data_IF_315088389437
#
_entry.id   IF_315088389437
#
_cell.length_a   1.000
_cell.length_b   1.000
_cell.length_c   1.000
_cell.angle_alpha   90.00
_cell.angle_beta   90.00
_cell.angle_gamma   90.00
#
_symmetry.space_group_name_H-M   'P 1'
#
loop_
_entity.id
_entity.type
_entity.pdbx_description
1 polymer ?
#
# COMPACT_ATOMS: atom_id res chain seq x y z
N UNK A 1 -1.75 19.63 12.26
CA UNK A 1 -1.67 18.32 12.00
C UNK A 1 -1.37 17.68 10.65
N UNK A 2 -1.66 18.77 9.47
CA UNK A 2 -1.28 18.83 8.06
C UNK A 2 -0.16 19.67 8.10
N UNK A 3 1.38 19.46 8.81
CA UNK A 3 2.64 19.93 8.44
C UNK A 3 3.27 19.09 7.54
N UNK A 4 3.34 18.96 6.24
CA UNK A 4 3.99 18.12 5.83
C UNK A 4 5.62 18.42 5.96
N UNK A 5 6.38 19.66 6.50
CA UNK A 5 7.78 19.92 6.93
C UNK A 5 8.25 19.18 8.37
N UNK A 6 7.04 18.87 9.02
CA UNK A 6 7.48 18.40 10.61
C UNK A 6 7.30 16.77 10.03
N UNK A 7 6.46 16.00 8.61
CA UNK A 7 6.88 15.26 9.00
C UNK A 7 7.92 14.92 8.02
N UNK A 8 8.25 15.41 6.91
CA UNK A 8 9.47 15.08 6.08
C UNK A 8 10.66 15.42 6.89
N UNK A 9 10.90 16.33 8.34
CA UNK A 9 12.05 16.08 9.14
C UNK A 9 11.89 15.16 10.01
N UNK A 10 10.86 14.43 10.63
CA UNK A 10 10.69 13.09 11.00
C UNK A 10 11.32 11.65 10.47
N UNK A 11 11.21 12.07 9.41
CA UNK A 11 11.33 10.94 7.88
C UNK A 11 12.61 11.51 7.88
N UNK A 12 13.41 12.31 7.43
CA UNK A 12 14.54 12.73 7.57
C UNK A 12 15.40 12.13 8.42
N UNK A 13 15.08 12.85 9.76
CA UNK A 13 16.09 11.72 10.89
C UNK A 13 16.09 10.66 10.74
N UNK A 14 15.23 10.02 10.77
CA UNK A 14 15.23 8.20 10.84
C UNK A 14 16.43 8.02 9.61
N UNK A 15 15.88 8.27 8.49
CA UNK A 15 16.90 7.81 7.05
C UNK A 15 18.36 8.09 7.21
N UNK A 16 18.31 9.21 8.00
CA UNK A 16 20.15 9.86 8.41
C UNK A 16 21.02 8.98 9.26
N UNK A 17 19.94 7.93 10.06
CA UNK A 17 20.47 7.33 11.08
C UNK A 17 20.61 6.62 10.25
N UNK A 18 20.40 5.87 9.39
CA UNK A 18 20.39 4.70 8.18
C UNK A 18 21.56 4.69 7.41
N UNK A 19 21.95 6.47 7.31
CA UNK A 19 23.05 6.55 6.02
C UNK A 19 22.47 7.57 4.67
N UNK A 20 21.03 7.21 4.96
CA UNK A 20 20.57 8.18 3.85
C UNK A 20 19.81 9.23 3.58
N UNK A 21 19.90 10.27 2.05
CA UNK A 21 19.17 11.47 2.46
C UNK A 21 18.12 11.03 2.01
N UNK A 22 17.49 12.04 2.80
CA UNK A 22 15.99 11.93 2.26
C UNK A 22 15.42 13.51 1.82
N UNK A 23 14.83 13.50 0.19
CA UNK A 23 14.29 14.75 -0.15
C UNK A 23 12.87 15.09 -0.40
N UNK A 24 12.10 15.75 0.79
CA UNK A 24 10.46 16.30 0.44
C UNK A 24 10.56 16.51 -0.95
N UNK A 25 9.83 16.09 -1.54
CA UNK A 25 9.11 16.52 -2.96
C UNK A 25 8.17 17.43 -3.01
N UNK A 26 7.83 17.83 -1.62
CA UNK A 26 7.05 19.36 -1.65
C UNK A 26 7.80 20.86 -1.47
N UNK A 27 9.07 20.03 -1.47
CA UNK A 27 9.99 21.65 -1.62
C UNK A 27 10.51 21.52 -2.96
N UNK A 28 9.76 20.57 -3.67
CA UNK A 28 10.81 20.54 -5.17
C UNK A 28 9.90 21.46 -6.42
N UNK A 29 10.21 22.35 -7.32
CA UNK A 29 9.52 23.38 -8.44
C UNK A 29 8.82 22.09 -9.25
N UNK A 30 9.39 21.42 -9.63
CA UNK A 30 9.15 19.83 -10.40
C UNK A 30 9.08 18.54 -9.74
N UNK A 31 8.05 18.19 -8.88
CA UNK A 31 7.81 16.93 -8.63
C UNK A 31 8.21 15.96 -9.50
N UNK A 32 7.30 15.61 -11.01
CA UNK A 32 7.56 14.73 -11.54
C UNK A 32 9.40 14.71 -12.14
N UNK A 33 9.82 15.63 -12.49
CA UNK A 33 11.73 15.32 -12.48
C UNK A 33 12.05 15.33 -11.43
N UNK A 34 11.37 15.46 -10.65
CA UNK A 34 12.17 14.67 -9.17
C UNK A 34 11.93 13.62 -8.90
N UNK A 35 10.73 12.57 -9.25
CA UNK A 35 10.90 11.22 -9.49
C UNK A 35 11.58 10.64 -10.42
N UNK A 36 11.52 11.31 -11.52
CA UNK A 36 12.52 10.86 -12.64
C UNK A 36 14.00 10.54 -12.60
N UNK A 37 14.60 11.41 -11.26
CA UNK A 37 15.92 11.51 -11.12
C UNK A 37 16.07 10.62 -9.66
N UNK A 38 14.68 10.46 -8.73
CA UNK A 38 14.95 9.48 -7.69
C UNK A 38 15.91 7.91 -7.55
N UNK A 39 16.25 7.98 -7.01
CA UNK A 39 16.80 6.34 -6.92
C UNK A 39 15.73 5.93 -6.14
N UNK A 40 15.28 6.09 -5.01
CA UNK A 40 14.34 5.04 -4.45
C UNK A 40 12.74 6.48 -4.03
N UNK A 41 11.64 6.02 -3.74
CA UNK A 41 11.01 6.32 -3.74
C UNK A 41 10.23 5.91 -1.87
N UNK A 42 10.08 6.92 -1.18
CA UNK A 42 9.41 6.51 0.23
C UNK A 42 8.15 7.59 0.13
N UNK A 43 7.00 6.62 0.58
CA UNK A 43 5.65 7.20 0.69
C UNK A 43 4.87 6.64 2.02
N UNK A 44 4.77 7.92 2.82
CA UNK A 44 4.91 7.84 4.12
C UNK A 44 2.91 7.36 4.43
N UNK A 45 2.74 7.06 5.75
CA UNK A 45 1.54 7.18 6.09
C UNK A 45 0.86 8.42 6.40
N UNK A 46 -0.67 8.57 6.87
CA UNK A 46 -1.64 9.58 6.48
C UNK A 46 -2.80 9.54 6.17
N UNK A 47 -3.49 10.40 5.82
CA UNK A 47 -5.16 9.94 5.35
C UNK A 47 -4.87 9.88 4.02
N UNK A 48 -5.21 8.57 3.65
CA UNK A 48 -4.93 7.74 1.82
C UNK A 48 -5.67 8.45 0.96
N UNK A 49 -7.04 9.10 1.61
CA UNK A 49 -7.72 10.11 0.03
C UNK A 49 -6.65 11.25 -0.33
N UNK A 50 -6.76 11.94 0.69
CA UNK A 50 -5.47 13.20 1.06
C UNK A 50 -4.19 12.73 0.10
N UNK A 51 -3.54 11.71 -0.01
CA UNK A 51 -2.59 11.22 -0.07
C UNK A 51 -2.83 11.73 -1.75
N UNK A 52 -3.67 10.27 -2.02
CA UNK A 52 -3.68 10.17 -3.21
C UNK A 52 -4.78 11.32 -4.61
N UNK A 53 -5.46 11.86 -3.65
CA UNK A 53 -5.58 13.56 -4.29
C UNK A 53 -4.51 14.35 -4.49
N UNK A 54 -3.46 14.35 -3.92
CA UNK A 54 -2.44 14.67 -4.27
C UNK A 54 -1.28 14.58 -5.00
N UNK A 55 -1.45 12.88 -4.97
CA UNK A 55 -0.63 12.43 -6.36
C UNK A 55 -1.08 13.14 -7.83
N UNK A 56 -2.50 13.09 -7.42
CA UNK A 56 -3.65 13.51 -9.00
C UNK A 56 -3.19 14.83 -8.81
N UNK A 57 -3.48 15.86 -8.01
CA UNK A 57 -3.13 17.11 -8.58
C UNK A 57 -1.86 17.32 -8.81
N UNK A 58 -0.93 16.34 -8.60
CA UNK A 58 0.80 16.95 -9.17
C UNK A 58 0.79 15.79 -10.27
N UNK A 59 0.40 15.13 -11.07
CA UNK A 59 0.32 14.74 -11.81
C UNK A 59 1.08 13.38 -11.59
N UNK A 60 1.85 13.05 -10.47
CA UNK A 60 2.72 12.33 -10.34
C UNK A 60 2.35 10.66 -10.49
N UNK A 61 1.33 10.14 -10.33
CA UNK A 61 0.51 8.34 -10.60
C UNK A 61 1.85 7.96 -11.81
N UNK A 62 1.76 8.92 -12.90
CA UNK A 62 2.62 8.22 -14.06
C UNK A 62 3.69 8.41 -14.09
N UNK A 63 4.65 9.59 -13.62
CA UNK A 63 6.42 9.55 -13.31
C UNK A 63 6.43 8.41 -12.24
N UNK A 64 5.69 7.86 -11.44
CA UNK A 64 5.75 6.53 -10.49
C UNK A 64 5.38 5.13 -11.00
N UNK A 65 5.01 4.75 -11.40
CA UNK A 65 4.21 3.61 -12.58
C UNK A 65 6.12 3.40 -13.30
N UNK A 66 5.82 4.60 -14.06
CA UNK A 66 7.28 4.63 -15.03
C UNK A 66 8.49 4.13 -14.45
N UNK A 67 8.81 4.92 -12.74
CA UNK A 67 9.95 4.79 -12.84
C UNK A 67 9.88 3.66 -11.39
N UNK A 68 9.13 2.80 -11.31
CA UNK A 68 8.59 1.85 -10.34
C UNK A 68 9.24 0.64 -11.65
N UNK A 69 8.17 0.82 -12.81
CA UNK A 69 8.49 -0.41 -13.76
C UNK A 69 9.59 -0.81 -14.40
N UNK A 70 10.68 0.71 -14.31
CA UNK A 70 11.81 0.69 -14.55
C UNK A 70 13.14 0.33 -13.36
N UNK A 71 12.49 -0.35 -12.30
CA UNK A 71 13.67 -1.01 -11.25
C UNK A 71 13.66 0.26 -10.45
N UNK A 72 12.87 1.09 -9.92
CA UNK A 72 12.91 1.87 -9.03
C UNK A 72 12.37 1.45 -7.74
N UNK A 73 12.92 1.05 -6.49
CA UNK A 73 12.24 0.75 -5.51
C UNK A 73 11.71 1.68 -5.09
N UNK A 74 10.08 1.35 -4.52
CA UNK A 74 9.22 1.63 -3.95
C UNK A 74 9.14 1.26 -2.45
N UNK A 75 8.87 2.27 -1.63
CA UNK A 75 8.76 1.98 -0.18
C UNK A 75 7.23 2.53 0.64
N UNK A 76 5.90 1.59 0.91
CA UNK A 76 5.36 2.64 1.17
C UNK A 76 4.83 2.03 2.24
N UNK A 77 4.08 3.11 3.66
CA UNK A 77 4.19 2.74 4.83
C UNK A 77 2.63 2.93 5.21
N UNK A 78 1.29 2.49 5.53
CA UNK A 78 0.06 2.36 6.20
C UNK A 78 -0.55 3.06 4.41
N UNK A 79 -0.88 4.27 5.17
CA UNK A 79 -1.70 5.22 3.43
C UNK A 79 -0.69 4.74 2.20
N UNK A 80 0.75 4.75 2.40
CA UNK A 80 1.58 4.45 1.07
C UNK A 80 1.27 2.99 0.67
N UNK A 81 1.41 2.17 1.64
CA UNK A 81 0.80 0.83 1.22
C UNK A 81 -0.36 0.35 0.54
N UNK A 82 -1.50 1.60 0.79
CA UNK A 82 -2.68 1.40 0.31
C UNK A 82 -2.32 1.89 -1.24
N UNK A 83 -1.66 2.94 -1.49
CA UNK A 83 -1.68 3.66 -2.52
C UNK A 83 -1.03 3.06 -3.87
N UNK A 84 -0.09 2.09 -3.27
CA UNK A 84 0.65 0.90 -4.12
C UNK A 84 -0.64 0.24 -4.92
N UNK A 85 -1.30 -0.26 -4.11
CA UNK A 85 -2.45 -0.88 -4.87
C UNK A 85 -3.51 -0.54 -6.28
N UNK A 86 -4.21 -1.53 -6.56
CA UNK A 86 -4.60 -1.24 -7.89
C UNK A 86 -5.81 -0.13 -7.61
N UNK A 87 -6.59 0.13 -6.35
CA UNK A 87 -7.52 1.59 -5.71
C UNK A 87 -7.26 1.64 -3.99
N UNK A 88 -7.67 2.94 -3.63
CA UNK A 88 -7.93 2.88 -2.29
C UNK A 88 -8.96 2.12 -1.61
N UNK A 89 -9.44 1.33 -2.50
CA UNK A 89 -11.18 0.73 -1.56
C UNK A 89 -10.70 -0.05 -0.92
N UNK A 90 -9.55 -0.54 0.10
CA UNK A 90 -9.58 -1.34 1.09
C UNK A 90 -8.94 -0.59 2.46
N UNK A 91 -8.98 1.09 2.25
CA UNK A 91 -8.51 1.69 3.31
C UNK A 91 -9.53 1.97 4.47
N UNK A 92 -9.24 2.32 6.01
CA UNK A 92 -10.03 2.91 6.77
C UNK A 92 -9.52 4.33 7.20
N UNK A 93 -9.30 4.64 6.48
CA UNK A 93 -9.53 6.44 6.61
C UNK A 93 -10.63 7.09 6.38
N UNK A 94 -11.22 7.89 7.20
CA UNK A 94 -12.46 8.92 6.92
C UNK A 94 -12.18 9.23 5.48
N UNK A 95 -12.91 9.47 4.47
CA UNK A 95 -13.23 10.22 3.27
C UNK A 95 -13.22 11.36 3.28
N UNK A 96 -11.98 12.60 4.16
CA UNK A 96 -12.23 14.24 4.24
C UNK A 96 -11.97 14.53 3.42
N UNK A 97 -11.29 14.15 2.06
CA UNK A 97 -11.37 14.70 0.48
C UNK A 97 -11.62 13.73 -0.71
N UNK A 98 -12.40 14.13 -1.73
CA UNK A 98 -12.78 13.40 -2.79
C UNK A 98 -11.54 13.55 -3.66
N UNK A 99 -10.77 12.14 -4.28
CA UNK A 99 -9.65 12.67 -5.25
C UNK A 99 -10.68 12.10 -6.73
N UNK A 100 -9.98 12.35 -7.86
CA UNK A 100 -10.99 12.82 -9.23
C UNK A 100 -10.99 11.37 -9.22
N UNK A 101 -10.33 10.06 -8.71
CA UNK A 101 -10.47 8.52 -8.97
C UNK A 101 -9.94 7.91 -7.84
N UNK A 102 -10.86 6.70 -7.59
CA UNK A 102 -10.08 5.28 -6.63
C UNK A 102 -8.94 4.27 -7.57
N UNK A 103 -8.91 4.79 -8.20
CA UNK A 103 -7.51 4.23 -9.56
C UNK A 103 -6.02 4.84 -8.34
N UNK A 104 -5.47 4.23 -7.57
CA UNK A 104 -3.97 4.49 -7.15
C UNK A 104 -3.30 3.99 -8.19
N UNK A 105 -1.85 3.77 -7.46
CA UNK A 105 -0.85 3.53 -8.81
C UNK A 105 -0.49 1.75 -8.91
N UNK A 106 -1.00 0.89 -8.63
CA UNK A 106 -1.29 -0.67 -9.47
C UNK A 106 -0.29 -1.29 -9.43
N UNK A 107 1.12 -0.73 -8.54
CA UNK A 107 1.88 -1.47 -8.59
C UNK A 107 2.29 -3.06 -8.10
N UNK A 108 1.04 -3.77 -7.77
CA UNK A 108 0.80 -4.49 -7.21
C UNK A 108 -0.77 -5.13 -7.96
N UNK A 109 -1.09 -6.21 -7.81
CA UNK A 109 -2.66 -6.77 -8.67
C UNK A 109 -3.29 -7.09 -7.75
N UNK A 110 -2.84 -6.54 -6.01
CA UNK A 110 -3.66 -7.09 -5.11
C UNK A 110 -3.63 -6.09 -4.23
N UNK A 111 -5.01 -6.14 -3.20
CA UNK A 111 -4.86 -5.03 -2.25
C UNK A 111 -4.19 -5.34 -0.93
N UNK A 112 -3.96 -4.26 -0.49
CA UNK A 112 -3.63 -4.46 1.33
C UNK A 112 -4.76 -3.64 1.94
N UNK A 113 -4.78 -4.19 3.02
CA UNK A 113 -5.52 -3.42 4.52
C UNK A 113 -4.57 -3.62 5.42
N UNK A 114 -3.79 -2.14 5.44
CA UNK A 114 -2.86 -2.39 6.61
C UNK A 114 -3.34 -2.33 7.81
N UNK A 115 -2.50 -2.44 8.78
CA UNK A 115 -3.43 -2.41 10.62
C UNK A 115 -4.67 -3.37 11.01
N UNK A 116 -4.57 -4.69 10.14
CA UNK A 116 -5.54 -5.50 10.15
C UNK A 116 -5.44 -6.14 11.88
N UNK A 117 -6.89 -6.09 12.19
CA UNK A 117 -7.29 -6.30 13.86
C UNK A 117 -8.19 -7.82 13.42
N UNK A 118 -7.85 -8.86 14.23
CA UNK A 118 -8.46 -10.22 14.06
C UNK A 118 -10.04 -9.71 15.29
N UNK A 119 -10.95 -10.13 14.67
CA UNK A 119 -12.20 -10.03 15.27
C UNK A 119 -12.20 -10.14 17.21
N UNK A 120 -12.93 -9.35 18.04
CA UNK A 120 -12.21 -9.51 19.25
C UNK A 120 -13.52 -10.06 19.35
N UNK A 121 -13.69 -11.41 20.35
CA UNK A 121 -14.86 -12.05 20.59
C UNK A 121 -15.37 -11.69 22.10
N UNK A 122 -14.93 -10.48 22.87
CA UNK A 122 -15.11 -9.97 23.63
C UNK A 122 -15.77 -8.67 23.43
N UNK A 123 -15.91 -7.81 22.10
CA UNK A 123 -16.38 -6.58 21.59
C UNK A 123 -17.71 -6.52 21.69
N UNK A 124 -18.62 -5.48 22.46
CA UNK A 124 -19.83 -5.16 22.31
C UNK A 124 -19.85 -4.33 21.04
N UNK A 125 -19.06 -3.96 20.55
CA UNK A 125 -19.28 -3.03 19.34
C UNK A 125 -19.64 -3.74 18.19
N UNK A 126 -21.19 -3.26 17.67
CA UNK A 126 -21.77 -3.35 16.81
C UNK A 126 -22.19 -3.58 15.36
N UNK A 127 -20.88 -2.45 14.96
CA UNK A 127 -20.69 -2.14 13.96
C UNK A 127 -19.46 -3.67 13.34
N UNK A 128 -19.69 -3.45 11.55
CA UNK A 128 -18.90 -4.31 10.98
C UNK A 128 -17.38 -4.46 11.19
N UNK A 129 -17.24 -5.96 11.53
CA UNK A 129 -15.33 -5.92 11.74
C UNK A 129 -14.79 -6.28 10.33
N UNK A 130 -13.27 -5.73 10.53
CA UNK A 130 -12.58 -5.82 9.43
C UNK A 130 -12.53 -6.74 8.18
N UNK A 131 -13.20 -7.79 9.11
CA UNK A 131 -13.12 -9.25 7.83
C UNK A 131 -14.86 -9.18 7.16
N UNK A 132 -15.75 -9.12 7.95
CA UNK A 132 -16.86 -8.20 7.22
C UNK A 132 -17.00 -7.67 5.95
N UNK A 133 -16.04 -5.90 6.11
CA UNK A 133 -15.79 -4.81 5.31
C UNK A 133 -14.91 -5.62 4.25
N UNK A 134 -13.82 -6.16 4.66
CA UNK A 134 -13.19 -7.16 3.29
C UNK A 134 -14.04 -8.15 2.47
N UNK A 135 -14.87 -9.07 3.20
CA UNK A 135 -15.95 -9.27 2.73
C UNK A 135 -17.04 -8.79 1.40
N UNK A 136 -17.18 -8.06 1.83
CA UNK A 136 -18.70 -7.04 1.01
C UNK A 136 -17.70 -6.61 -0.01
N UNK A 137 -16.36 -5.89 0.12
CA UNK A 137 -15.23 -5.65 -0.83
C UNK A 137 -15.24 -6.40 -1.74
N UNK A 138 -14.92 -8.16 -1.62
CA UNK A 138 -15.03 -9.14 -1.85
C UNK A 138 -16.59 -9.41 -3.05
N UNK A 139 -17.40 -9.32 -2.24
CA UNK A 139 -18.92 -9.24 -3.42
C UNK A 139 -18.77 -8.38 -4.94
N UNK A 140 -18.01 -7.51 -4.57
CA UNK A 140 -18.04 -6.33 -5.67
C UNK A 140 -16.80 -6.18 -6.65
N UNK A 141 -15.62 -6.92 -5.56
CA UNK A 141 -14.29 -6.84 -6.37
C UNK A 141 -13.80 -7.89 -6.45
N UNK A 142 -12.59 -8.35 -7.48
CA UNK A 142 -12.27 -9.59 -7.69
C UNK A 142 -10.49 -9.50 -7.19
N UNK A 143 -10.12 -8.62 -6.57
CA UNK A 143 -8.74 -8.46 -6.40
C UNK A 143 -8.79 -9.00 -4.95
N UNK A 144 -7.57 -10.14 -4.60
CA UNK A 144 -7.74 -11.07 -3.46
C UNK A 144 -6.62 -9.39 -2.10
N UNK A 145 -7.36 -9.55 -1.46
CA UNK A 145 -6.91 -8.57 0.11
C UNK A 145 -5.66 -9.20 0.92
N UNK A 146 -4.80 -8.38 1.17
CA UNK A 146 -3.68 -9.00 2.28
C UNK A 146 -4.24 -7.88 3.38
N UNK A 147 -5.14 -8.85 4.61
CA UNK A 147 -4.79 -8.24 6.13
C UNK A 147 -3.45 -8.21 6.49
N UNK A 148 -2.92 -6.91 6.24
CA UNK A 148 -1.63 -7.10 6.97
C UNK A 148 -1.89 -6.32 8.72
N UNK A 149 -1.03 -7.29 9.44
CA UNK A 149 -1.02 -6.73 10.79
C UNK A 149 0.26 -5.88 11.19
N UNK A 150 0.10 -5.32 12.09
CA UNK A 150 1.24 -4.22 12.72
C UNK A 150 2.39 -5.02 12.65
N UNK A 151 3.55 -4.19 12.34
CA UNK A 151 5.19 -5.03 12.23
C UNK A 151 5.34 -5.75 11.17
N UNK A 152 4.32 -5.80 10.42
CA UNK A 152 4.84 -6.58 8.58
C UNK A 152 4.87 -6.19 7.80
N UNK A 153 4.82 -6.59 6.90
CA UNK A 153 6.15 -5.86 5.45
C UNK A 153 5.90 -7.37 4.50
N UNK A 154 5.10 -6.31 3.17
CA UNK A 154 5.43 -7.31 2.17
C UNK A 154 6.65 -7.33 1.31
N UNK A 155 7.29 -7.97 1.21
CA UNK A 155 8.45 -7.71 0.58
C UNK A 155 8.09 -8.33 -1.20
N UNK A 156 7.97 -7.25 -2.58
CA UNK A 156 7.56 -7.57 -3.59
C UNK A 156 8.79 -7.92 -4.41
N UNK A 157 9.07 -8.90 -5.03
CA UNK A 157 10.92 -8.82 -5.72
C UNK A 157 11.00 -9.78 -6.59
N UNK A 158 11.52 -9.93 -8.17
CA UNK A 158 11.69 -11.03 -8.51
C UNK A 158 10.54 -11.84 -8.80
N UNK A 159 9.30 -11.39 -8.79
CA UNK A 159 7.87 -11.97 -9.29
C UNK A 159 7.53 -13.14 -7.94
N UNK A 160 8.00 -12.61 -6.89
CA UNK A 160 7.37 -12.91 -5.03
C UNK A 160 6.83 -12.16 -4.29
N UNK A 161 6.28 -12.62 -3.67
CA UNK A 161 5.68 -11.78 -2.59
C UNK A 161 5.86 -12.18 -0.88
N UNK A 162 6.93 -12.12 -0.81
CA UNK A 162 7.24 -12.64 0.20
C UNK A 162 6.71 -11.70 1.93
N UNK A 163 6.07 -12.31 2.92
CA UNK A 163 5.59 -11.49 4.15
C UNK A 163 6.53 -11.88 4.78
N UNK A 164 7.08 -10.40 5.59
CA UNK A 164 8.15 -10.47 6.34
C UNK A 164 7.82 -9.51 7.89
N UNK A 165 8.36 -9.85 8.76
CA UNK A 165 7.88 -9.60 10.25
C UNK A 165 7.82 -10.43 11.18
N UNK A 166 7.09 -10.25 12.63
CA UNK A 166 6.54 -11.06 13.21
C UNK A 166 5.41 -12.19 13.20
N UNK A 167 4.62 -11.46 12.32
CA UNK A 167 3.27 -11.69 12.62
C UNK A 167 2.94 -12.48 11.01
N UNK A 168 1.76 -13.00 10.76
CA UNK A 168 0.94 -13.94 10.10
C UNK A 168 0.07 -12.94 9.31
N UNK A 169 -0.45 -12.78 7.61
CA UNK A 169 -1.37 -12.42 7.01
C UNK A 169 -2.23 -12.96 7.07
N UNK A 170 -3.45 -12.34 6.50
CA UNK A 170 -4.92 -13.26 6.82
C UNK A 170 -5.00 -12.27 4.88
N UNK A 171 -5.43 -12.94 4.17
CA UNK A 171 -5.46 -13.20 2.74
C UNK A 171 -6.73 -13.80 2.54
N UNK A 172 -7.77 -12.70 1.76
CA UNK A 172 -9.25 -12.78 1.60
C UNK A 172 -9.51 -12.82 0.03
N UNK A 173 -10.08 -13.96 -0.46
CA UNK A 173 -10.43 -13.62 -1.75
C UNK A 173 -11.68 -14.10 -2.01
N UNK A 174 -12.20 -13.69 -3.20
CA UNK A 174 -13.67 -13.93 -3.54
C UNK A 174 -13.70 -15.23 -3.38
N UNK A 175 -15.34 -15.82 -3.06
CA UNK A 175 -15.97 -16.97 -2.73
C UNK A 175 -15.11 -17.84 -1.94
N UNK A 176 -13.85 -17.55 -1.71
CA UNK A 176 -13.61 -18.79 -0.73
C UNK A 176 -12.97 -18.31 0.77
N UNK A 177 -12.30 -18.99 1.84
CA UNK A 177 -12.33 -18.75 2.97
C UNK A 177 -11.00 -18.08 3.16
N UNK A 178 -10.95 -17.53 4.10
CA UNK A 178 -9.94 -16.51 4.44
C UNK A 178 -8.61 -17.53 4.85
N UNK A 179 -7.88 -17.45 4.45
CA UNK A 179 -6.23 -18.19 4.89
C UNK A 179 -5.51 -17.51 5.61
N UNK A 180 -4.36 -18.05 6.59
CA UNK A 180 -3.29 -17.36 7.09
C UNK A 180 -2.11 -17.74 6.59
N UNK A 181 -0.99 -16.77 6.48
CA UNK A 181 0.11 -16.88 5.48
C UNK A 181 1.07 -16.92 6.84
N UNK A 182 1.97 -17.44 6.76
CA UNK A 182 3.04 -17.36 7.76
C UNK A 182 3.92 -16.67 7.57
N UNK A 183 4.79 -15.47 8.08
CA UNK A 183 6.05 -15.17 7.85
C UNK A 183 7.16 -15.80 7.76
N UNK A 184 7.90 -15.12 5.97
CA UNK A 184 9.00 -16.15 4.95
C UNK A 184 7.69 -16.69 4.34
N UNK A 185 6.65 -16.99 4.28
CA UNK A 185 6.28 -17.50 3.07
C UNK A 185 6.01 -16.41 1.55
N UNK A 186 6.04 -17.23 1.14
CA UNK A 186 5.76 -16.46 -0.49
C UNK A 186 3.71 -16.69 -0.81
N UNK A 187 3.27 -15.25 -0.78
CA UNK A 187 2.18 -15.33 -1.06
C UNK A 187 1.28 -15.37 -2.32
N UNK A 188 2.31 -15.51 -3.33
CA UNK A 188 1.88 -15.78 -5.02
C UNK A 188 0.98 -16.57 -5.62
N UNK A 189 0.89 -17.59 -4.71
CA UNK A 189 0.04 -19.04 -5.18
C UNK A 189 -1.59 -18.50 -4.41
N UNK A 190 -1.59 -17.68 -3.27
CA UNK A 190 -2.81 -16.91 -2.63
C UNK A 190 -3.23 -15.98 -3.17
N UNK A 191 -2.49 -14.74 -3.91
CA UNK A 191 -2.76 -14.00 -4.41
C UNK A 191 -3.10 -13.73 -6.12
N UNK A 192 -2.07 -14.70 -7.01
CA UNK A 192 -2.63 -14.42 -8.23
C UNK A 192 -2.41 -16.17 -8.90
N UNK A 193 -2.94 -16.76 -9.50
CA UNK A 193 -2.84 -18.06 -10.62
C UNK A 193 -1.32 -17.16 -11.84
N UNK A 194 -0.09 -18.51 -11.12
CA UNK A 194 0.78 -18.04 -12.30
C UNK A 194 0.87 -17.56 -13.49
N UNK A 195 -0.44 -18.17 -14.22
CA UNK A 195 -0.18 -17.63 -15.48
C UNK A 195 -0.25 -16.13 -15.89
N UNK A 196 -0.27 -15.12 -15.20
CA UNK A 196 -0.23 -13.70 -15.20
C UNK A 196 1.23 -13.09 -15.51
N UNK A 197 2.57 -13.71 -15.43
CA UNK A 197 3.91 -13.45 -15.37
C UNK A 197 4.42 -13.28 -16.88
N UNK A 198 3.50 -13.99 -17.61
CA UNK A 198 4.30 -14.08 -19.17
C UNK A 198 3.56 -13.27 -20.34
N UNK A 199 2.54 -12.30 -19.57
CA UNK A 199 1.87 -11.03 -20.52
C UNK A 199 2.52 -9.91 -20.35
N UNK A 200 3.16 -9.38 -19.28
CA UNK A 200 3.87 -8.12 -19.35
C UNK A 200 5.47 -8.20 -19.89
N UNK A 201 5.56 -8.59 -20.53
CA UNK A 201 7.06 -8.23 -21.18
C UNK A 201 7.01 -7.13 -22.33
#
# INVERSE_FOLDING_TARGET
VHDWGIYAAKAQDRFRDMGFSLTSIHDLSNMPRAIDEADVIFVGGGNTFRLLNGLYNHDLLGPIRRRVAAGMPYIGSSAGSIVACPTLKTTKDMPVVQPPSFEALGLVPFQISPHYLDPDASSTHMGETQEERILQFLEENEEPVVGLREGSILRVQDGAVTLKGPNTARIFRRYEEPVEATTGSNLCPVLWEASTVGARS
#
